data_IF_684651793282
#
_entry.id   IF_684651793282
#
_cell.length_a   1.000
_cell.length_b   1.000
_cell.length_c   1.000
_cell.angle_alpha   90.00
_cell.angle_beta   90.00
_cell.angle_gamma   90.00
#
_symmetry.space_group_name_H-M   'P 1'
#
loop_
_entity.id
_entity.type
_entity.pdbx_description
1 polymer ?
#
# COMPACT_ATOMS: atom_id res chain seq x y z
N UNK A 1 10.59 14.04 -5.51
CA UNK A 1 10.52 15.71 -5.28
C UNK A 1 10.54 16.37 -6.94
N UNK A 2 11.66 15.83 -7.48
CA UNK A 2 11.74 16.05 -9.51
C UNK A 2 10.85 15.29 -9.89
N UNK A 3 10.50 14.62 -9.93
CA UNK A 3 9.35 14.23 -11.25
C UNK A 3 8.12 14.59 -10.70
N UNK A 4 7.79 15.14 -9.52
CA UNK A 4 6.52 15.96 -9.06
C UNK A 4 6.67 17.18 -9.70
N UNK A 5 7.53 18.12 -9.17
CA UNK A 5 7.91 19.08 -10.11
C UNK A 5 7.81 19.15 -11.67
N UNK A 6 8.55 18.22 -12.34
CA UNK A 6 8.04 18.14 -13.36
C UNK A 6 7.33 17.90 -14.13
N UNK A 7 5.98 17.48 -13.48
CA UNK A 7 4.86 16.94 -13.92
C UNK A 7 3.75 17.99 -13.27
N UNK A 8 4.22 18.83 -12.43
CA UNK A 8 3.50 19.99 -12.23
C UNK A 8 4.11 21.48 -12.72
N UNK A 9 5.00 21.58 -13.43
CA UNK A 9 5.73 22.94 -13.81
C UNK A 9 5.10 23.84 -14.44
N UNK A 10 3.79 23.37 -14.76
CA UNK A 10 2.80 24.98 -15.61
C UNK A 10 2.15 25.67 -13.87
N UNK A 11 2.73 25.18 -12.84
CA UNK A 11 1.73 25.87 -11.37
C UNK A 11 2.84 26.76 -10.91
N UNK A 12 2.29 27.91 -10.29
CA UNK A 12 3.46 28.38 -9.65
C UNK A 12 3.81 27.65 -8.20
N UNK A 13 2.87 26.77 -7.83
CA UNK A 13 2.88 26.58 -6.00
C UNK A 13 2.12 25.05 -6.10
N UNK A 14 2.87 24.21 -5.75
CA UNK A 14 2.19 22.85 -5.09
C UNK A 14 1.81 22.92 -3.59
N UNK A 15 0.79 22.66 -2.98
CA UNK A 15 0.12 22.58 -2.13
C UNK A 15 0.12 21.01 -1.70
N UNK A 16 0.75 20.07 -0.97
CA UNK A 16 0.35 18.80 -0.55
C UNK A 16 0.02 19.19 0.75
N UNK A 17 -1.75 18.26 1.09
CA UNK A 17 -2.36 18.20 2.27
C UNK A 17 -2.21 16.45 3.00
N UNK A 18 -2.49 15.48 1.94
CA UNK A 18 -2.32 14.23 2.47
C UNK A 18 -1.34 13.65 2.89
N UNK A 19 -1.17 12.33 4.37
CA UNK A 19 -0.23 12.08 5.13
C UNK A 19 0.43 11.14 3.97
N UNK A 20 -0.13 10.37 2.79
CA UNK A 20 0.68 9.56 1.99
C UNK A 20 1.60 10.34 1.26
N UNK A 21 0.89 11.84 0.44
CA UNK A 21 1.87 12.71 -0.11
C UNK A 21 2.80 13.15 1.10
N UNK A 22 2.75 14.05 1.73
CA UNK A 22 3.42 14.33 3.23
C UNK A 22 4.50 13.57 3.08
N UNK A 23 4.13 11.84 3.57
CA UNK A 23 5.33 11.26 3.82
C UNK A 23 6.30 10.86 2.40
N UNK A 24 5.16 10.71 0.77
CA UNK A 24 5.91 10.60 -0.49
C UNK A 24 7.10 11.93 -0.44
N UNK A 25 6.79 13.04 -0.25
CA UNK A 25 7.90 14.24 -0.75
C UNK A 25 8.70 14.72 0.33
N UNK A 26 8.91 14.89 1.84
CA UNK A 26 9.30 15.22 2.97
C UNK A 26 9.60 13.95 3.76
N UNK A 27 9.09 12.89 3.95
CA UNK A 27 9.10 11.77 5.15
C UNK A 27 8.15 11.86 6.25
N UNK A 28 7.13 12.90 6.30
CA UNK A 28 6.40 13.63 7.38
C UNK A 28 5.25 13.35 7.30
N UNK A 29 4.03 11.88 7.34
CA UNK A 29 2.70 12.14 7.62
C UNK A 29 1.92 13.28 7.98
N UNK A 30 2.44 13.24 9.27
CA UNK A 30 1.82 14.21 10.51
C UNK A 30 1.68 15.80 9.91
N UNK A 31 2.33 16.15 8.98
CA UNK A 31 2.15 17.69 8.67
C UNK A 31 0.66 17.88 8.20
N UNK A 32 0.31 19.01 8.30
CA UNK A 32 -1.02 19.78 7.72
C UNK A 32 -0.86 20.32 6.49
N UNK A 33 0.58 21.21 5.92
CA UNK A 33 0.83 20.92 4.29
C UNK A 33 1.85 21.46 4.03
N UNK A 34 2.21 20.99 3.22
CA UNK A 34 3.41 21.19 2.13
C UNK A 34 3.36 22.23 1.09
N UNK A 35 4.05 23.46 1.16
CA UNK A 35 3.98 24.21 0.04
C UNK A 35 5.05 24.43 -0.41
N UNK A 36 5.12 24.14 -1.97
CA UNK A 36 6.21 23.96 -2.71
C UNK A 36 6.05 24.94 -4.05
N UNK A 37 7.68 26.10 -4.29
CA UNK A 37 7.40 27.00 -4.68
C UNK A 37 8.26 25.84 -6.49
N UNK A 38 7.29 25.68 -7.30
CA UNK A 38 7.81 24.98 -8.30
C UNK A 38 8.78 25.75 -9.03
N UNK A 39 9.16 26.77 -9.31
CA UNK A 39 10.29 27.98 -10.23
C UNK A 39 11.54 27.29 -8.78
N UNK A 40 11.44 27.31 -7.91
CA UNK A 40 12.95 27.50 -7.14
C UNK A 40 13.16 25.99 -6.42
N UNK A 41 12.20 25.14 -6.37
CA UNK A 41 11.86 23.34 -5.76
C UNK A 41 12.01 23.90 -4.16
N UNK A 42 11.60 25.27 -3.58
CA UNK A 42 11.85 25.54 -2.27
C UNK A 42 10.52 24.77 -1.49
N UNK A 43 10.88 24.24 -0.24
CA UNK A 43 9.63 23.79 0.76
C UNK A 43 9.94 24.31 1.90
N UNK A 44 8.42 24.10 1.93
CA UNK A 44 7.60 24.48 3.23
C UNK A 44 7.11 23.78 4.06
N UNK A 45 6.98 22.90 5.07
CA UNK A 45 6.04 22.05 5.95
C UNK A 45 5.88 23.18 6.65
N UNK A 46 3.96 23.17 7.00
CA UNK A 46 3.53 23.41 7.91
C UNK A 46 2.91 22.11 8.73
N UNK A 47 3.12 22.35 10.48
CA UNK A 47 2.67 21.45 10.92
C UNK A 47 2.10 21.56 12.16
N UNK A 48 0.89 20.98 13.46
CA UNK A 48 0.66 21.34 14.63
C UNK A 48 2.03 21.53 15.37
N UNK A 49 1.68 22.88 15.86
CA UNK A 49 2.58 23.13 17.01
C UNK A 49 3.29 21.95 17.86
N UNK A 50 2.71 21.22 18.22
CA UNK A 50 2.43 20.22 18.93
C UNK A 50 3.88 19.41 18.59
N UNK A 51 4.10 19.39 16.56
CA UNK A 51 4.94 18.45 16.17
C UNK A 51 5.91 19.02 15.49
N UNK A 52 5.86 20.06 15.80
CA UNK A 52 6.73 21.27 15.60
C UNK A 52 8.39 20.58 15.36
N UNK A 53 8.96 20.34 17.01
CA UNK A 53 10.35 20.12 17.69
C UNK A 53 10.62 18.64 16.49
N UNK A 54 9.70 17.99 16.71
CA UNK A 54 9.62 16.48 16.27
C UNK A 54 9.80 16.54 14.70
N UNK A 55 8.90 17.45 13.57
CA UNK A 55 9.50 17.86 12.44
C UNK A 55 10.76 18.53 12.04
N UNK A 56 11.45 19.37 12.73
CA UNK A 56 12.07 19.58 12.99
C UNK A 56 13.81 19.21 12.66
N UNK A 57 13.19 18.17 13.29
CA UNK A 57 14.39 16.91 13.39
C UNK A 57 14.44 15.76 12.74
N UNK A 58 13.52 15.65 11.64
CA UNK A 58 13.23 14.29 11.24
C UNK A 58 13.03 14.40 9.20
N UNK A 59 12.63 15.95 9.32
CA UNK A 59 12.24 16.05 7.83
C UNK A 59 13.67 16.40 6.70
N UNK A 60 12.61 16.23 5.75
CA UNK A 60 13.88 16.72 4.72
C UNK A 60 13.46 17.68 3.87
N UNK A 61 11.90 18.70 4.28
CA UNK A 61 11.61 20.25 4.14
C UNK A 61 12.80 21.32 4.46
N UNK A 62 12.82 22.08 3.48
CA UNK A 62 14.09 23.58 3.66
C UNK A 62 13.83 24.09 4.77
N UNK A 63 12.20 24.37 5.21
CA UNK A 63 11.57 25.10 6.58
C UNK A 63 10.43 24.62 6.78
N UNK A 64 10.28 24.39 8.22
CA UNK A 64 9.32 23.91 8.96
C UNK A 64 8.58 25.28 9.59
N UNK A 65 7.26 25.52 9.77
CA UNK A 65 6.40 26.62 10.44
C UNK A 65 5.31 25.61 11.37
N UNK A 66 5.51 25.89 12.84
CA UNK A 66 4.21 25.94 13.38
C UNK A 66 2.87 26.46 13.34
N UNK A 67 1.84 25.96 13.06
CA UNK A 67 0.67 26.95 12.93
C UNK A 67 -0.40 26.25 14.35
N UNK A 68 -0.89 27.50 14.88
CA UNK A 68 -1.78 27.55 15.83
C UNK A 68 -3.13 28.47 15.60
N UNK A 69 -3.99 28.06 15.96
CA UNK A 69 -5.38 29.15 15.97
C UNK A 69 -5.14 30.57 17.01
N UNK A 70 -4.21 30.27 17.70
CA UNK A 70 -3.67 31.80 18.88
C UNK A 70 -1.92 31.22 19.56
N UNK A 71 -1.61 32.21 19.51
CA UNK A 71 -0.01 32.16 20.04
C UNK A 71 -0.32 32.11 21.81
N UNK A 72 -0.90 30.56 22.53
CA UNK A 72 -0.56 30.57 23.62
C UNK A 72 0.01 29.13 23.69
N UNK A 73 1.01 28.63 24.52
CA UNK A 73 1.54 29.68 25.23
C UNK A 73 2.77 30.93 24.23
N UNK A 74 3.19 31.42 24.63
CA UNK A 74 4.04 32.61 23.52
C UNK A 74 5.24 31.89 22.95
N UNK A 75 5.48 32.41 21.83
CA UNK A 75 6.33 31.37 20.67
C UNK A 75 7.48 31.15 21.33
N UNK A 76 8.52 29.93 21.58
CA UNK A 76 9.81 30.04 22.04
C UNK A 76 10.56 30.51 21.01
N UNK A 77 11.91 30.26 21.88
CA UNK A 77 13.08 30.90 20.89
C UNK A 77 12.95 30.29 19.89
N UNK A 78 13.69 30.77 18.57
CA UNK A 78 13.86 30.38 17.24
C UNK A 78 12.52 29.61 16.92
N UNK A 79 11.25 29.64 17.42
CA UNK A 79 10.17 28.84 16.69
C UNK A 79 9.51 29.90 15.40
N UNK A 80 9.23 29.32 14.28
CA UNK A 80 8.51 29.76 13.23
C UNK A 80 7.19 29.74 13.19
N UNK A 81 6.37 30.61 13.96
CA UNK A 81 4.83 30.42 13.77
C UNK A 81 3.72 31.14 13.63
N UNK A 82 3.46 30.71 12.80
CA UNK A 82 1.73 31.26 11.72
C UNK A 82 0.74 30.69 13.14
N UNK A 83 -0.02 32.05 12.71
CA UNK A 83 -1.52 32.23 13.89
C UNK A 83 -2.19 32.86 13.17
N UNK A 84 -3.47 31.68 12.43
CA UNK A 84 -4.58 32.19 11.91
C UNK A 84 -5.55 31.44 12.10
N UNK A 85 -6.49 31.80 12.04
CA UNK A 85 -8.28 30.85 12.13
C UNK A 85 -8.07 29.61 10.97
N UNK A 86 -7.58 29.43 10.41
CA UNK A 86 -7.58 28.19 9.18
C UNK A 86 -6.40 28.65 8.22
N UNK A 87 -5.46 27.77 8.42
CA UNK A 87 -4.36 27.77 7.36
C UNK A 87 -4.42 27.10 5.91
N UNK A 88 -5.46 26.89 5.50
CA UNK A 88 -6.03 27.15 4.00
C UNK A 88 -6.11 28.15 3.96
N UNK A 89 -7.17 28.90 4.25
CA UNK A 89 -7.40 30.16 4.02
C UNK A 89 -6.16 31.03 3.67
N UNK A 90 -4.97 31.18 4.50
CA UNK A 90 -4.56 31.96 5.29
C UNK A 90 -3.46 31.34 3.80
N UNK A 91 -3.09 30.03 3.35
CA UNK A 91 -2.41 30.29 2.17
C UNK A 91 -2.91 30.35 0.80
N UNK A 92 -4.03 29.97 0.47
CA UNK A 92 -4.74 30.95 -0.49
C UNK A 92 -4.61 32.29 -0.57
N UNK A 93 -4.93 33.48 0.42
CA UNK A 93 -4.27 34.75 0.80
C UNK A 93 -2.88 35.01 0.48
N UNK A 94 -2.15 33.95 0.79
CA UNK A 94 -0.98 34.12 0.24
C UNK A 94 0.20 33.87 -0.75
N UNK A 95 -0.29 32.55 -1.37
CA UNK A 95 0.17 32.41 -2.21
C UNK A 95 -0.91 32.66 -3.73
N UNK A 96 0.47 33.62 -4.55
CA UNK A 96 -0.12 33.87 -5.86
C UNK A 96 0.50 33.33 -6.59
N UNK A 97 -0.78 33.11 -7.96
CA UNK A 97 -0.56 32.36 -9.28
C UNK A 97 -1.52 31.49 -9.03
N UNK A 98 -1.05 30.47 -9.85
CA UNK A 98 -1.77 29.19 -10.02
C UNK A 98 -0.93 28.21 -9.00
N UNK A 99 -2.11 27.23 -8.30
CA UNK A 99 -1.77 26.43 -7.31
C UNK A 99 -2.45 24.97 -7.36
N UNK A 100 -1.43 23.74 -7.62
CA UNK A 100 -1.99 22.76 -7.50
C UNK A 100 -1.73 22.16 -6.03
N UNK A 101 -3.11 21.12 -6.42
CA UNK A 101 -3.13 20.53 -4.30
C UNK A 101 -3.58 18.99 -4.95
N UNK A 102 -3.49 18.19 -4.09
CA UNK A 102 -4.04 17.15 -3.27
C UNK A 102 -5.45 17.45 -2.93
N UNK A 103 -6.03 18.95 -2.65
CA UNK A 103 -7.16 18.86 -1.77
C UNK A 103 -7.51 20.30 -2.65
N UNK A 104 -9.34 20.27 -3.09
CA UNK A 104 -9.70 21.18 -3.45
C UNK A 104 -9.98 22.48 -2.20
N UNK A 105 -9.53 22.27 -1.43
CA UNK A 105 -9.42 23.22 -0.43
C UNK A 105 -8.41 24.36 -0.62
N UNK A 106 -7.29 24.11 -1.31
CA UNK A 106 -6.24 25.44 -1.02
C UNK A 106 -6.45 25.32 -2.73
N UNK A 107 -5.64 24.46 -4.18
CA UNK A 107 -5.42 24.77 -5.13
C UNK A 107 -6.53 23.65 -5.96
N UNK A 108 -6.27 24.08 -7.32
CA UNK A 108 -6.35 23.10 -8.60
C UNK A 108 -6.58 21.50 -7.82
N UNK A 109 -7.38 20.68 -8.24
CA UNK A 109 -6.84 19.07 -7.85
C UNK A 109 -6.35 18.60 -8.49
N UNK A 110 -4.99 17.90 -8.48
CA UNK A 110 -4.16 17.71 -9.37
C UNK A 110 -3.65 15.86 -8.70
N UNK A 111 -4.69 15.40 -7.70
CA UNK A 111 -4.37 13.93 -7.08
C UNK A 111 -3.96 13.36 -8.14
N UNK A 112 -4.66 13.31 -9.37
CA UNK A 112 -4.58 11.84 -10.14
C UNK A 112 -3.47 12.28 -11.06
N UNK A 113 -2.48 13.40 -11.44
CA UNK A 113 -0.92 13.24 -11.48
C UNK A 113 -0.53 13.52 -10.57
N UNK A 114 -0.78 13.45 -9.49
CA UNK A 114 0.00 13.18 -8.04
C UNK A 114 0.36 11.61 -8.00
N UNK A 115 -0.71 10.75 -8.03
CA UNK A 115 -1.18 9.32 -8.19
C UNK A 115 -0.14 9.27 -9.21
N UNK A 116 -0.44 9.13 -10.40
CA UNK A 116 0.43 8.70 -11.38
C UNK A 116 2.11 8.67 -11.37
N UNK A 117 2.35 10.04 -10.85
CA UNK A 117 3.87 9.93 -10.50
C UNK A 117 4.22 9.08 -9.46
N UNK A 118 3.74 8.68 -8.30
CA UNK A 118 3.69 8.44 -7.49
C UNK A 118 3.88 6.60 -7.84
N UNK A 119 2.90 6.33 -8.82
CA UNK A 119 2.44 4.85 -9.58
C UNK A 119 4.49 4.20 -9.77
N UNK A 120 4.91 5.37 -10.18
CA UNK A 120 6.18 4.62 -11.03
C UNK A 120 7.03 5.01 -10.09
N UNK A 121 8.06 3.79 -9.78
CA UNK A 121 8.84 3.82 -8.00
C UNK A 121 10.29 4.18 -8.65
N UNK A 122 11.24 4.94 -8.19
CA UNK A 122 12.38 5.24 -8.48
C UNK A 122 13.18 3.89 -7.41
N UNK A 123 14.78 3.56 -8.09
CA UNK A 123 15.21 2.39 -7.26
C UNK A 123 15.29 2.37 -5.95
N UNK A 124 15.48 3.78 -5.67
CA UNK A 124 15.68 3.53 -3.84
C UNK A 124 14.03 3.25 -3.03
N UNK A 125 12.87 3.71 -3.49
CA UNK A 125 11.54 3.44 -3.38
C UNK A 125 11.38 2.03 -3.68
N UNK A 126 11.61 1.43 -4.49
CA UNK A 126 11.66 -0.10 -4.81
C UNK A 126 12.38 -0.58 -3.32
N UNK A 127 14.03 -0.34 -3.50
CA UNK A 127 14.83 -0.82 -2.46
C UNK A 127 13.92 -0.66 -0.93
N UNK A 128 12.93 0.16 -0.79
CA UNK A 128 12.18 0.42 0.32
C UNK A 128 10.92 -0.36 0.43
N UNK A 129 10.46 -0.84 -0.30
CA UNK A 129 9.41 -1.58 -0.75
C UNK A 129 9.54 -3.20 -0.63
N UNK A 130 11.29 -3.61 -1.27
CA UNK A 130 11.56 -4.89 -0.97
C UNK A 130 12.60 -5.10 0.66
N UNK A 131 12.15 -4.06 1.08
CA UNK A 131 12.90 -3.74 2.95
C UNK A 131 11.50 -4.44 3.33
N UNK A 132 10.14 -3.92 3.25
CA UNK A 132 8.88 -4.01 3.87
C UNK A 132 8.50 -5.68 3.79
N UNK A 133 8.80 -5.69 1.99
CA UNK A 133 8.57 -6.94 1.82
C UNK A 133 9.75 -8.21 2.75
N UNK A 134 10.61 -8.09 2.68
CA UNK A 134 11.48 -9.19 3.54
C UNK A 134 11.38 -8.96 4.89
N UNK A 135 10.67 -8.40 5.58
CA UNK A 135 10.26 -7.92 6.80
C UNK A 135 9.09 -8.84 6.99
N UNK A 136 7.77 -8.43 6.04
CA UNK A 136 6.74 -9.41 5.99
C UNK A 136 7.06 -11.35 6.10
N UNK A 137 7.93 -11.12 5.08
CA UNK A 137 8.42 -12.92 4.80
C UNK A 137 8.93 -13.09 5.77
N UNK A 138 9.94 -12.78 6.37
CA UNK A 138 10.54 -13.05 8.20
C UNK A 138 9.55 -12.94 9.21
N UNK A 139 8.61 -12.39 9.32
CA UNK A 139 7.35 -12.38 9.96
C UNK A 139 6.71 -13.74 10.21
N UNK A 140 6.21 -14.14 8.73
CA UNK A 140 5.65 -15.29 8.57
C UNK A 140 6.52 -16.68 8.57
N UNK A 141 7.41 -16.44 8.17
CA UNK A 141 8.34 -17.97 8.19
C UNK A 141 8.13 -18.82 9.11
N UNK A 142 8.34 -18.72 10.55
CA UNK A 142 7.74 -19.59 11.79
C UNK A 142 6.77 -19.93 12.20
N UNK A 143 5.20 -19.46 10.86
CA UNK A 143 4.55 -19.87 11.51
C UNK A 143 3.76 -21.68 10.92
N UNK A 144 4.37 -22.32 11.39
CA UNK A 144 4.41 -23.58 11.13
C UNK A 144 3.56 -24.70 11.73
N UNK A 145 2.75 -24.09 13.29
CA UNK A 145 1.86 -24.81 14.09
C UNK A 145 1.00 -23.96 14.48
N UNK A 146 -0.35 -23.85 13.43
CA UNK A 146 -1.31 -22.96 13.61
C UNK A 146 -2.62 -24.22 13.94
N UNK A 147 -2.56 -24.56 14.58
CA UNK A 147 -3.84 -25.89 14.58
C UNK A 147 -3.96 -25.07 16.51
N UNK A 148 -4.85 -25.43 16.62
CA UNK A 148 -5.06 -25.15 18.62
C UNK A 148 -5.00 -23.37 18.67
N UNK A 149 -4.76 -22.72 17.74
CA UNK A 149 -4.06 -21.00 17.76
C UNK A 149 -5.59 -20.24 17.61
N UNK A 150 -6.07 -19.39 18.13
CA UNK A 150 -6.67 -18.76 17.89
C UNK A 150 -6.40 -17.39 16.56
N UNK A 151 -6.96 -16.90 15.70
CA UNK A 151 -7.19 -16.54 14.23
C UNK A 151 -6.10 -14.69 15.43
N UNK A 152 -6.64 -14.44 15.95
CA UNK A 152 -6.55 -13.13 16.50
C UNK A 152 -4.91 -13.30 17.34
N UNK A 153 -4.71 -14.85 17.62
CA UNK A 153 -3.39 -14.66 18.22
C UNK A 153 -2.26 -15.11 17.38
N UNK A 154 -2.62 -15.52 16.25
CA UNK A 154 -2.14 -15.67 14.87
C UNK A 154 -1.40 -14.08 14.17
N UNK A 155 -2.48 -12.95 14.00
CA UNK A 155 -2.19 -11.97 14.02
C UNK A 155 -1.43 -11.35 15.11
N UNK A 156 -1.60 -11.17 16.03
CA UNK A 156 -0.92 -10.59 16.88
C UNK A 156 0.67 -10.98 17.09
N UNK A 157 1.35 -12.53 16.76
CA UNK A 157 2.43 -12.35 16.82
C UNK A 157 3.08 -12.20 15.44
N UNK A 158 1.62 -12.15 14.47
CA UNK A 158 2.53 -11.77 13.22
C UNK A 158 2.94 -10.01 13.08
N UNK A 159 2.27 -9.08 13.69
CA UNK A 159 2.45 -7.83 14.13
C UNK A 159 3.42 -7.18 15.11
N UNK A 160 3.92 -8.19 16.12
CA UNK A 160 4.61 -8.38 17.06
C UNK A 160 5.77 -8.48 16.32
N UNK A 161 5.88 -9.31 15.34
CA UNK A 161 7.16 -9.55 14.68
C UNK A 161 7.67 -8.78 13.94
N UNK A 162 7.12 -8.24 13.07
CA UNK A 162 6.96 -7.09 11.94
C UNK A 162 7.95 -5.81 12.53
N UNK A 163 7.04 -5.48 14.05
CA UNK A 163 7.82 -4.58 15.26
C UNK A 163 8.91 -4.95 15.26
N UNK A 164 9.48 -6.02 15.73
CA UNK A 164 10.59 -5.99 16.46
C UNK A 164 11.69 -6.34 15.18
N UNK A 165 11.30 -6.89 13.77
CA UNK A 165 12.05 -6.70 12.45
C UNK A 165 12.23 -4.85 12.08
N UNK A 166 11.64 -4.13 12.91
CA UNK A 166 12.36 -2.65 12.17
C UNK A 166 11.49 -2.37 11.35
N UNK A 167 9.68 -2.87 11.34
CA UNK A 167 8.68 -2.26 10.21
C UNK A 167 8.19 -0.54 11.57
N UNK A 168 7.79 0.16 10.56
CA UNK A 168 7.02 1.66 10.95
C UNK A 168 5.89 0.87 11.26
N UNK A 169 5.44 0.24 11.16
CA UNK A 169 3.68 -0.50 11.52
C UNK A 169 3.63 -1.23 10.78
N UNK A 170 2.11 -1.62 10.22
CA UNK A 170 1.33 -2.69 9.14
C UNK A 170 0.86 -1.46 8.29
N UNK A 171 0.90 -2.14 6.90
CA UNK A 171 0.79 -1.40 5.98
C UNK A 171 -1.02 -1.69 5.65
N UNK A 172 -1.64 -2.50 6.57
CA UNK A 172 -2.72 -2.30 6.64
C UNK A 172 -3.24 -3.53 7.82
N UNK A 173 -4.90 -3.25 8.50
CA UNK A 173 -4.97 -4.52 9.59
C UNK A 173 -4.74 -5.79 9.14
N UNK A 174 -3.96 -6.79 9.54
CA UNK A 174 -4.08 -8.31 9.27
C UNK A 174 -4.95 -8.89 9.37
N UNK A 175 -5.11 -9.74 7.94
CA UNK A 175 -6.34 -10.51 7.38
C UNK A 175 -6.01 -12.48 8.36
N UNK A 176 -6.49 -12.96 9.14
CA UNK A 176 -6.05 -14.19 8.93
C UNK A 176 -7.58 -15.00 9.51
N UNK A 177 -8.12 -15.01 8.14
CA UNK A 177 -9.32 -16.24 8.16
C UNK A 177 -9.26 -17.82 8.38
N UNK A 178 -9.57 -18.43 9.14
CA UNK A 178 -9.29 -19.66 8.97
C UNK A 178 -11.24 -20.24 9.02
N UNK A 179 -10.66 -21.77 7.73
CA UNK A 179 -11.66 -22.67 7.83
C UNK A 179 -12.62 -21.79 7.16
N UNK A 180 -13.91 -21.64 7.60
CA UNK A 180 -15.34 -21.10 7.24
C UNK A 180 -14.72 -19.34 7.01
N UNK A 181 -14.25 -19.21 7.80
CA UNK A 181 -13.74 -17.32 7.48
C UNK A 181 -12.86 -16.98 6.42
N UNK A 182 -12.33 -18.02 5.82
CA UNK A 182 -11.08 -17.56 4.97
C UNK A 182 -11.88 -17.36 3.71
N UNK A 183 -13.03 -18.05 3.79
CA UNK A 183 -13.66 -17.61 2.57
C UNK A 183 -14.32 -15.97 2.40
N UNK A 184 -14.07 -15.25 3.65
CA UNK A 184 -14.28 -13.37 3.80
C UNK A 184 -12.93 -13.23 3.00
N UNK A 185 -12.87 -12.29 2.36
CA UNK A 185 -11.82 -11.94 1.40
C UNK A 185 -11.03 -10.52 2.64
N UNK A 186 -11.67 -9.68 3.26
CA UNK A 186 -11.64 -8.71 4.29
C UNK A 186 -11.89 -9.20 5.32
N UNK A 187 -11.72 -10.28 6.23
CA UNK A 187 -11.77 -10.41 7.62
C UNK A 187 -10.62 -10.52 8.29
N UNK A 188 -11.03 -9.76 8.72
CA UNK A 188 -9.34 -9.57 10.14
C UNK A 188 -9.15 -10.64 10.57
N UNK A 189 -9.65 -11.04 11.76
CA UNK A 189 -9.03 -12.31 12.59
C UNK A 189 -10.51 -12.07 13.95
N UNK A 190 -10.80 -13.17 14.33
CA UNK A 190 -11.55 -13.45 15.65
C UNK A 190 -10.77 -14.50 16.38
N UNK A 191 -11.57 -14.72 17.12
CA UNK A 191 -11.93 -15.86 18.44
C UNK A 191 -11.81 -17.46 17.81
N UNK A 192 -11.71 -17.28 16.40
CA UNK A 192 -11.93 -19.16 16.23
C UNK A 192 -10.47 -19.70 16.15
N UNK A 193 -10.83 -20.95 16.75
CA UNK A 193 -9.02 -21.48 16.64
C UNK A 193 -9.05 -22.44 15.50
N UNK A 194 -8.23 -22.56 14.80
CA UNK A 194 -7.65 -23.00 13.84
C UNK A 194 -8.12 -24.83 14.06
N UNK A 195 -8.39 -25.34 13.23
CA UNK A 195 -8.89 -26.71 13.54
C UNK A 195 -8.36 -27.64 12.29
N UNK A 196 -7.88 -28.94 12.20
CA UNK A 196 -7.74 -30.36 11.22
C UNK A 196 -8.75 -29.36 10.46
N UNK A 197 -8.07 -30.27 9.28
CA UNK A 197 -8.84 -29.43 7.90
C UNK A 197 -9.15 -28.74 7.21
N UNK A 198 -9.01 -27.43 8.18
CA UNK A 198 -8.81 -25.44 7.64
C UNK A 198 -8.04 -25.13 6.38
N UNK A 199 -8.11 -24.82 5.66
CA UNK A 199 -7.49 -23.78 5.14
C UNK A 199 -7.15 -22.32 5.94
N UNK A 200 -6.12 -21.67 6.46
CA UNK A 200 -6.21 -20.54 6.94
C UNK A 200 -5.54 -19.86 5.97
N UNK A 201 -6.12 -18.21 5.26
CA UNK A 201 -5.41 -17.41 4.52
C UNK A 201 -4.64 -16.01 5.67
N UNK A 202 -3.83 -16.17 5.54
CA UNK A 202 -3.27 -14.53 6.11
C UNK A 202 -2.84 -13.90 5.31
N UNK A 203 -3.23 -12.66 5.53
CA UNK A 203 -3.23 -11.69 4.23
C UNK A 203 -2.48 -10.34 5.35
N UNK A 204 -0.90 -9.97 4.98
CA UNK A 204 -0.04 -9.00 5.66
C UNK A 204 0.68 -8.24 5.07
N UNK A 205 0.87 -7.03 5.16
CA UNK A 205 1.80 -6.33 4.84
C UNK A 205 2.47 -5.43 5.79
N UNK A 206 4.14 -5.48 6.27
CA UNK A 206 4.89 -4.63 6.53
C UNK A 206 4.63 -3.14 6.00
N UNK A 207 5.01 -2.19 6.75
CA UNK A 207 5.39 -0.88 5.88
C UNK A 207 6.96 -0.46 6.53
N UNK A 208 8.06 0.11 6.03
CA UNK A 208 9.12 0.40 6.20
C UNK A 208 9.46 1.55 5.54
N UNK A 209 9.78 2.63 5.86
CA UNK A 209 9.84 4.46 5.44
C UNK A 209 8.56 4.35 4.71
N UNK A 210 7.77 4.60 4.91
CA UNK A 210 6.30 4.92 4.26
C UNK A 210 6.01 3.85 3.59
N UNK A 211 6.87 3.18 2.85
CA UNK A 211 6.71 2.17 1.46
C UNK A 211 5.59 0.74 2.05
N UNK A 212 4.82 0.48 1.88
CA UNK A 212 4.05 -0.63 2.36
C UNK A 212 4.79 -1.96 1.33
N UNK A 213 5.01 -3.38 1.70
CA UNK A 213 4.30 -4.81 1.19
C UNK A 213 3.11 -4.95 1.64
N UNK A 214 2.67 -5.80 0.90
CA UNK A 214 1.33 -6.54 0.62
C UNK A 214 2.09 -8.18 0.25
N UNK A 215 1.21 -8.96 1.01
CA UNK A 215 1.14 -10.47 0.60
C UNK A 215 0.41 -11.65 0.79
N UNK A 216 -0.30 -12.19 0.44
CA UNK A 216 -1.04 -13.41 0.97
C UNK A 216 -0.44 -14.67 0.73
N UNK A 217 -0.55 -15.53 1.51
CA UNK A 217 -0.26 -16.71 1.79
C UNK A 217 -1.64 -17.72 2.41
N UNK A 218 -1.88 -18.86 1.81
CA UNK A 218 -2.59 -19.40 2.41
C UNK A 218 -2.29 -20.86 3.00
N UNK A 219 -2.57 -21.34 4.30
CA UNK A 219 -1.84 -22.39 5.19
C UNK A 219 -2.85 -23.43 4.87
N UNK A 220 -2.56 -24.71 4.67
CA UNK A 220 -3.66 -25.83 4.27
C UNK A 220 -3.21 -26.88 6.12
N UNK A 221 -4.25 -26.95 6.97
CA UNK A 221 -3.62 -27.61 8.21
C UNK A 221 -4.68 -28.73 8.07
N UNK A 222 -3.41 -29.85 8.39
CA UNK A 222 -3.65 -31.45 7.95
C UNK A 222 -4.39 -31.73 6.35
N UNK A 223 -5.81 -32.61 6.57
CA UNK A 223 -5.78 -33.29 5.36
C UNK A 223 -7.17 -32.49 4.97
N UNK A 224 -7.30 -31.04 4.15
CA UNK A 224 -8.44 -30.24 3.62
C UNK A 224 -9.23 -30.80 2.95
N UNK A 225 -10.56 -30.43 2.98
CA UNK A 225 -12.02 -30.41 1.73
C UNK A 225 -11.03 -31.07 0.10
N UNK A 226 -11.18 -31.88 -0.54
CA UNK A 226 -10.79 -31.50 -1.85
C UNK A 226 -10.60 -30.56 -2.63
N UNK A 227 -11.98 -29.85 -2.48
CA UNK A 227 -12.20 -28.77 -2.98
C UNK A 227 -11.00 -27.56 -2.96
N UNK A 228 -10.79 -27.38 -1.91
CA UNK A 228 -9.85 -26.44 -1.63
C UNK A 228 -8.48 -26.63 -2.29
N UNK A 229 -8.07 -28.13 -1.68
CA UNK A 229 -6.85 -28.62 -2.50
C UNK A 229 -6.65 -28.31 -4.41
N UNK A 230 -7.81 -28.52 -4.94
CA UNK A 230 -8.32 -28.11 -6.30
C UNK A 230 -8.63 -26.21 -6.61
N UNK A 231 -8.82 -26.07 -5.34
CA UNK A 231 -8.72 -24.35 -5.72
C UNK A 231 -7.63 -23.92 -5.49
N UNK A 232 -6.74 -24.26 -4.47
CA UNK A 232 -5.34 -23.96 -4.21
C UNK A 232 -3.72 -24.14 -5.62
N UNK A 233 -4.39 -25.22 -6.57
CA UNK A 233 -3.49 -25.41 -7.54
C UNK A 233 -4.41 -24.30 -8.63
N UNK A 234 -5.72 -24.06 -8.70
CA UNK A 234 -6.26 -23.23 -9.35
C UNK A 234 -5.58 -21.87 -9.23
N UNK A 235 -5.63 -21.50 -7.88
CA UNK A 235 -5.69 -20.13 -7.72
C UNK A 235 -3.27 -19.92 -8.07
N UNK A 236 -2.99 -20.96 -7.82
CA UNK A 236 -1.65 -20.83 -8.42
C UNK A 236 -1.48 -20.71 -9.92
N UNK A 237 -1.45 -21.65 -10.33
CA UNK A 237 -1.66 -21.08 -12.29
C UNK A 237 -2.34 -19.99 -12.81
N UNK A 238 -3.62 -19.28 -11.74
CA UNK A 238 -4.03 -18.31 -12.25
C UNK A 238 -3.22 -17.29 -11.70
N UNK A 239 -2.32 -17.11 -10.83
CA UNK A 239 -1.39 -16.00 -10.32
C UNK A 239 -0.19 -16.36 -10.97
N UNK A 240 0.32 -17.71 -11.71
CA UNK A 240 1.65 -17.49 -13.06
C UNK A 240 0.90 -16.86 -14.12
N UNK A 241 -0.49 -17.33 -14.82
CA UNK A 241 -0.95 -16.52 -16.17
C UNK A 241 -0.85 -15.30 -15.61
N UNK A 242 -1.65 -14.54 -14.57
CA UNK A 242 -1.29 -13.24 -14.34
C UNK A 242 0.34 -12.52 -14.68
N UNK A 243 1.12 -12.85 -13.52
CA UNK A 243 2.35 -12.87 -14.00
C UNK A 243 3.15 -12.83 -15.13
N UNK A 244 2.85 -14.11 -16.00
CA UNK A 244 3.23 -14.10 -17.02
C UNK A 244 2.38 -12.60 -18.11
N UNK A 245 1.59 -11.96 -18.13
CA UNK A 245 0.94 -11.29 -18.62
C UNK A 245 1.36 -9.79 -18.36
N UNK A 246 2.42 -9.50 -17.07
CA UNK A 246 3.13 -8.34 -16.85
C UNK A 246 3.92 -8.06 -17.53
N UNK A 247 4.20 -6.94 -18.14
CA UNK A 247 5.29 -6.08 -18.95
C UNK A 247 4.36 -5.00 -19.10
N UNK A 248 5.98 -3.75 -19.28
CA UNK A 248 5.32 -2.54 -19.86
C UNK A 248 4.52 -2.55 -21.28
N UNK A 249 3.25 -1.64 -21.01
CA UNK A 249 2.47 -1.33 -22.32
C UNK A 249 1.78 -2.69 -22.25
N UNK A 250 1.75 -3.14 -21.47
CA UNK A 250 0.50 -4.66 -21.15
C UNK A 250 -1.06 -3.57 -20.19
N UNK A 251 -2.46 -3.93 -21.14
CA UNK A 251 -2.84 -3.24 -20.62
C UNK A 251 -3.35 -3.90 -19.36
N UNK A 252 -3.80 -3.40 -18.22
CA UNK A 252 -4.17 -3.79 -16.65
C UNK A 252 -5.00 -4.51 -16.74
N UNK A 253 -6.38 -4.54 -17.49
CA UNK A 253 -7.26 -5.69 -17.58
C UNK A 253 -6.56 -6.67 -18.62
N UNK A 254 -5.86 -7.43 -19.15
CA UNK A 254 -5.50 -7.92 -20.35
C UNK A 254 -4.72 -9.11 -18.49
N UNK A 255 -4.20 -8.63 -17.47
CA UNK A 255 -3.47 -8.86 -16.78
C UNK A 255 -4.51 -9.91 -15.46
N UNK A 256 -5.69 -9.22 -15.73
CA UNK A 256 -6.85 -9.63 -14.91
C UNK A 256 -7.33 -10.43 -15.70
N UNK A 257 -7.56 -10.72 -17.08
CA UNK A 257 -8.77 -11.43 -17.49
C UNK A 257 -7.63 -12.68 -17.72
N UNK A 258 -6.44 -12.54 -17.55
CA UNK A 258 -5.53 -13.80 -17.82
C UNK A 258 -5.98 -14.89 -16.49
N UNK A 259 -5.81 -14.16 -15.38
CA UNK A 259 -5.85 -15.10 -13.89
C UNK A 259 -7.66 -15.66 -14.04
N UNK A 260 -8.78 -14.43 -14.28
CA UNK A 260 -10.24 -15.46 -14.41
C UNK A 260 -9.83 -16.33 -15.17
N UNK A 261 -9.81 -16.06 -16.72
CA UNK A 261 -10.01 -17.47 -17.62
C UNK A 261 -9.16 -18.58 -17.12
N UNK A 262 -8.68 -18.68 -16.39
CA UNK A 262 -7.68 -19.86 -15.54
C UNK A 262 -8.66 -20.61 -14.58
N UNK A 263 -9.14 -19.37 -13.44
CA UNK A 263 -10.19 -20.11 -12.83
C UNK A 263 -11.38 -20.07 -13.15
N UNK A 264 -11.49 -20.03 -14.43
CA UNK A 264 -12.94 -20.60 -14.96
C UNK A 264 -12.97 -21.54 -16.13
N UNK A 265 -11.58 -22.28 -16.48
CA UNK A 265 -11.25 -23.34 -16.80
C UNK A 265 -11.15 -24.56 -15.58
N UNK A 266 -11.04 -24.04 -14.76
CA UNK A 266 -11.17 -24.87 -13.44
C UNK A 266 -12.20 -24.75 -13.13
N UNK A 267 -13.45 -24.08 -12.92
CA UNK A 267 -14.67 -24.06 -12.86
C UNK A 267 -14.67 -23.13 -11.14
N UNK A 268 -13.66 -22.43 -11.28
CA UNK A 268 -13.98 -21.85 -9.76
C UNK A 268 -14.03 -19.98 -10.12
N UNK A 269 -14.49 -19.47 -11.50
CA UNK A 269 -14.36 -18.45 -12.11
C UNK A 269 -15.65 -17.42 -11.34
N UNK A 270 -16.77 -18.17 -10.96
CA UNK A 270 -17.79 -17.39 -9.68
C UNK A 270 -17.27 -17.18 -8.48
N UNK A 271 -16.79 -17.79 -8.14
CA UNK A 271 -15.34 -17.63 -6.92
C UNK A 271 -14.54 -16.18 -6.95
N UNK A 272 -14.16 -16.00 -7.90
CA UNK A 272 -13.27 -14.75 -7.77
C UNK A 272 -14.18 -14.03 -8.07
N UNK A 273 -14.00 -13.02 -6.50
CA UNK A 273 -15.29 -11.97 -6.70
C UNK A 273 -14.26 -10.26 -6.78
N UNK A 274 -12.94 -10.35 -6.59
CA UNK A 274 -12.32 -8.96 -7.21
C UNK A 274 -11.24 -8.83 -8.08
N UNK A 275 -10.72 -7.60 -8.29
CA UNK A 275 -9.60 -7.61 -8.72
C UNK A 275 -8.63 -8.68 -8.79
N UNK A 276 -7.65 -8.87 -10.10
CA UNK A 276 -6.15 -9.37 -9.60
C UNK A 276 -5.52 -8.69 -8.85
N UNK A 277 -5.23 -7.62 -8.67
CA UNK A 277 -4.19 -6.70 -8.05
C UNK A 277 -4.03 -5.26 -7.96
N UNK A 278 -3.55 -4.67 -7.62
CA UNK A 278 -3.59 -3.13 -7.68
C UNK A 278 -1.74 -2.89 -7.25
N UNK A 279 -1.38 -1.63 -7.98
CA UNK A 279 -0.59 -1.06 -7.53
C UNK A 279 -0.36 -1.06 -6.19
N UNK A 280 1.48 -0.75 -5.42
CA UNK A 280 1.21 -0.66 -3.79
C UNK A 280 2.40 0.33 -3.89
N UNK A 281 2.50 1.02 -2.74
CA UNK A 281 3.38 2.23 -2.73
C UNK A 281 3.51 2.62 -0.97
N UNK A 282 3.26 4.29 -0.73
CA UNK A 282 2.96 4.60 0.55
C UNK A 282 2.47 4.33 0.52
N UNK A 283 0.96 4.34 -0.55
CA UNK A 283 -0.34 3.65 0.34
C UNK A 283 -0.46 2.18 -0.44
N UNK A 284 -0.98 1.30 0.27
CA UNK A 284 -1.67 -0.19 -0.16
C UNK A 284 -2.10 -0.95 -1.30
N UNK A 285 -3.18 0.56 -1.59
CA UNK A 285 -3.78 0.60 -2.89
C UNK A 285 -3.32 2.28 -3.80
N UNK A 286 -2.94 1.58 -4.71
CA UNK A 286 -1.93 3.06 -5.44
C UNK A 286 -2.22 2.47 -7.06
N UNK A 287 -2.92 3.28 -8.09
CA UNK A 287 -2.83 2.83 -9.24
C UNK A 287 -1.62 2.04 -10.05
N UNK A 288 -1.69 1.06 -10.77
CA UNK A 288 -2.96 1.13 -11.49
C UNK A 288 -3.50 0.03 -11.00
N UNK A 289 -4.89 -0.27 -10.96
CA UNK A 289 -5.41 -1.70 -10.76
C UNK A 289 -6.12 -2.58 -11.84
N UNK A 290 -5.63 -3.73 -11.27
CA UNK A 290 -5.41 -4.89 -12.57
C UNK A 290 -6.79 -5.61 -12.38
N UNK A 291 -8.14 -4.52 -13.27
CA UNK A 291 -8.97 -5.23 -13.07
C UNK A 291 -9.66 -5.63 -14.49
N UNK A 292 -10.95 -6.30 -14.78
CA UNK A 292 -11.56 -6.26 -16.54
C UNK A 292 -11.97 -5.21 -16.87
N UNK A 293 -12.12 -3.52 -15.89
CA UNK A 293 -12.93 -2.51 -15.79
C UNK A 293 -11.99 -1.71 -16.28
N UNK A 294 -10.10 -2.02 -15.76
CA UNK A 294 -9.45 -0.85 -15.80
C UNK A 294 -8.77 -0.32 -17.45
N UNK A 295 -8.78 0.93 -17.82
CA UNK A 295 -7.75 1.37 -18.51
C UNK A 295 -6.81 1.91 -18.54
N UNK A 296 -5.95 1.55 -17.14
CA UNK A 296 -4.54 1.50 -17.13
C UNK A 296 -3.66 1.04 -17.58
N UNK A 297 -2.56 1.07 -18.38
CA UNK A 297 -1.66 0.72 -19.11
C UNK A 297 0.14 0.38 -18.12
N UNK A 298 0.21 -0.50 -17.83
CA UNK A 298 1.25 -0.92 -17.09
C UNK A 298 2.89 -0.47 -17.27
N UNK A 299 3.72 0.46 -16.73
CA UNK A 299 5.01 0.87 -17.11
C UNK A 299 6.12 0.59 -16.04
N UNK A 300 6.95 0.48 -16.73
CA UNK A 300 8.39 0.28 -16.22
C UNK A 300 8.54 1.06 -14.90
N UNK A 301 8.99 0.57 -13.68
CA UNK A 301 8.94 0.99 -12.49
C UNK A 301 7.79 1.11 -11.48
N UNK A 302 6.64 0.42 -12.31
CA UNK A 302 5.84 -0.26 -11.25
C UNK A 302 5.60 -1.21 -10.38
N UNK A 303 5.38 -0.95 -9.27
CA UNK A 303 4.98 -2.54 -8.06
C UNK A 303 3.32 -2.43 -7.94
N UNK A 304 3.41 -3.77 -8.39
CA UNK A 304 1.51 -4.33 -8.62
C UNK A 304 1.38 -5.50 -7.73
N UNK A 305 0.40 -5.67 -6.98
CA UNK A 305 -0.22 -7.42 -6.51
C UNK A 305 -0.26 -8.05 -7.19
N UNK A 306 -0.20 -9.46 -7.55
CA UNK A 306 -0.87 -10.55 -7.92
C UNK A 306 -1.54 -11.17 -7.34
N UNK A 307 -2.94 -11.25 -6.79
CA UNK A 307 -3.60 -12.13 -5.68
C UNK A 307 -4.80 -12.76 -5.98
N UNK A 308 -4.87 -13.41 -7.15
CA UNK A 308 -5.99 -14.17 -7.62
C UNK A 308 -6.53 -14.95 -6.06
N UNK A 309 -8.28 -15.07 -5.47
CA UNK A 309 -8.37 -15.76 -4.97
C UNK A 309 -9.70 -16.66 -5.26
N UNK A 310 -10.07 -17.27 -4.36
CA UNK A 310 -11.66 -18.79 -4.58
C UNK A 310 -11.97 -18.35 -3.32
N UNK A 311 -13.08 -18.28 -3.28
CA UNK A 311 -14.22 -18.08 -1.71
C UNK A 311 -15.22 -18.96 -1.91
N UNK A 312 -14.93 -20.07 -1.04
CA UNK A 312 -16.44 -21.18 -1.09
C UNK A 312 -17.20 -21.18 0.13
N UNK A 313 -18.52 -20.08 0.03
CA UNK A 313 -19.07 -20.30 1.12
C UNK A 313 -19.47 -21.12 1.90
N UNK A 314 -18.73 -21.30 2.71
CA UNK A 314 -19.36 -22.02 4.41
C UNK A 314 -18.49 -23.52 4.14
N UNK A 315 -17.50 -23.54 3.16
CA UNK A 315 -16.41 -24.30 2.76
C UNK A 315 -14.72 -24.10 3.34
N UNK A 316 -14.55 -22.32 2.69
CA UNK A 316 -13.12 -21.90 3.17
C UNK A 316 -13.20 -21.06 1.76
N UNK A 317 -11.80 -20.69 2.31
CA UNK A 317 -11.32 -19.51 0.90
C UNK A 317 -9.71 -19.75 0.69
N UNK A 318 -9.03 -19.66 -0.49
CA UNK A 318 -7.78 -19.30 -1.13
C UNK A 318 -7.33 -18.54 -1.77
N UNK A 319 -6.15 -17.29 -1.10
CA UNK A 319 -6.00 -16.17 -2.52
C UNK A 319 -3.88 -16.83 -1.86
N UNK A 320 -3.69 -16.08 -3.07
CA UNK A 320 -2.23 -16.31 -3.06
C UNK A 320 -1.52 -14.78 -4.00
N UNK A 321 -0.95 -14.16 -2.93
CA UNK A 321 -0.56 -12.87 -3.39
C UNK A 321 1.17 -12.93 -3.34
N UNK A 322 1.88 -11.96 -4.33
CA UNK A 322 2.67 -11.90 -4.63
C UNK A 322 2.79 -10.05 -5.01
N UNK A 323 3.88 -9.51 -4.69
CA UNK A 323 4.56 -7.89 -5.19
C UNK A 323 5.64 -8.20 -6.53
N UNK A 324 4.67 -8.31 -7.28
CA UNK A 324 5.59 -7.89 -9.06
C UNK A 324 6.08 -6.69 -9.34
N UNK A 325 7.21 -6.46 -9.48
CA UNK A 325 8.25 -5.26 -9.89
C UNK A 325 8.20 -5.41 -11.63
N UNK A 326 7.82 -4.26 -12.42
CA UNK A 326 8.23 -3.97 -13.78
C UNK A 326 9.01 -3.68 -13.65
N UNK A 327 10.13 -4.56 -14.49
CA UNK A 327 11.68 -4.17 -14.54
C UNK A 327 11.52 -3.57 -16.28
N UNK A 328 12.84 -3.27 -16.74
CA UNK A 328 12.69 -2.98 -18.49
C UNK A 328 12.72 -4.93 -19.11
N UNK A 329 13.23 -5.86 -18.33
CA UNK A 329 13.15 -6.88 -18.44
C UNK A 329 11.85 -7.82 -18.35
N UNK A 330 10.73 -7.21 -18.03
CA UNK A 330 9.62 -8.09 -18.09
C UNK A 330 9.02 -7.66 -16.20
N UNK A 331 8.44 -8.62 -16.03
CA UNK A 331 7.94 -8.79 -14.68
C UNK A 331 8.80 -9.41 -13.92
N UNK A 332 9.11 -9.11 -12.48
CA UNK A 332 10.33 -9.45 -11.85
C UNK A 332 9.18 -9.90 -10.24
N UNK A 333 8.77 -11.56 -10.12
CA UNK A 333 8.29 -11.75 -8.76
C UNK A 333 9.24 -10.77 -7.72
N UNK A 334 8.60 -10.29 -6.32
CA UNK A 334 9.48 -10.02 -5.61
C UNK A 334 9.43 -10.74 -4.09
N UNK A 335 8.77 -12.02 -4.13
CA UNK A 335 8.28 -12.64 -3.09
C UNK A 335 9.33 -13.57 -2.80
N UNK A 336 9.72 -14.33 -2.09
CA UNK A 336 11.08 -15.32 -1.79
C UNK A 336 10.14 -16.67 -0.85
N UNK A 337 9.37 -16.19 -0.22
CA UNK A 337 8.40 -17.15 -0.06
C UNK A 337 7.86 -17.99 -0.82
N UNK A 338 7.39 -19.78 -0.76
CA UNK A 338 6.80 -20.26 -2.02
C UNK A 338 5.47 -19.57 -1.67
N UNK A 339 4.78 -20.13 -2.75
CA UNK A 339 3.83 -19.69 -3.47
C UNK A 339 2.60 -20.48 -2.19
N UNK A 340 2.72 -21.73 -2.47
CA UNK A 340 1.81 -22.88 -1.18
C UNK A 340 3.21 -23.35 -0.27
N UNK A 341 2.67 -22.99 1.23
CA UNK A 341 3.11 -23.28 2.46
C UNK A 341 2.11 -24.29 3.21
#
# INVERSE_FOLDING_TARGET
MRRLLEALKDYDYVVLTKPSNLAYAVGFPDGLALVIDVKTGGTTLYVSRLDYRRALASVTADRVVAFATAEIPPRGPGEELLVAKNLFEKLKETLGGRVASDSREVGEDVSGKILEVRSVKTEEEVGRMRKALEITEEALSPLQHLEGRREREIAAEIYRRMIELGSDGVAFEPIVGSGPHSAWPHYNYGDRRVTYGDAVVIDVGARYRFYCADMTRTYLVGDVPRQLKDAVYAVYEASRAAEKAIRAGAAAREVDLSARKVLEDYGFGRYFIHSTGHGVGVEVHEPPRLSAASDDVLKEGMVVTVEPGVYIPGIGGVRIENMVYISPSGAVVMNRLPYIV
#
